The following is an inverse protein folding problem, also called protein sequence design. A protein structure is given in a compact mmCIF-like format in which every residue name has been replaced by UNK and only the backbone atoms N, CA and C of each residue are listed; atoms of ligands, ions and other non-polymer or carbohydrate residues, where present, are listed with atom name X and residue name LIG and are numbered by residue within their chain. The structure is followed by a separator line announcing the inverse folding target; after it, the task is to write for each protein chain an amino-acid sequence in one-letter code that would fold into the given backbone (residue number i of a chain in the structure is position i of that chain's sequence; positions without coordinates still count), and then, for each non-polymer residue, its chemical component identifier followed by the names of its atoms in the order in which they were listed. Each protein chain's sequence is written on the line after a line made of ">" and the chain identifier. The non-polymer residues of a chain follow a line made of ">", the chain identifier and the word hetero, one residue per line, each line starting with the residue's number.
data_IF_525522454773
#
_entry.id   IF_525522454773
#
_cell.length_a   1.000
_cell.length_b   1.000
_cell.length_c   1.000
_cell.angle_alpha   90.00
_cell.angle_beta   90.00
_cell.angle_gamma   90.00
#
_symmetry.space_group_name_H-M   'P 1'
#
loop_
_entity.id
_entity.type
_entity.pdbx_description
1 polymer ?
#
# COMPACT_ATOMS: atom_id res chain seq x y z
N UNK A 1 16.51 17.07 -14.28
CA UNK A 1 14.79 16.63 -14.73
C UNK A 1 14.55 15.55 -14.22
N UNK A 2 13.58 15.70 -13.92
CA UNK A 2 13.06 13.94 -12.97
C UNK A 2 12.08 13.56 -14.28
N UNK A 3 12.64 12.65 -14.67
CA UNK A 3 11.47 11.87 -16.07
C UNK A 3 10.53 11.18 -15.12
N UNK A 4 9.81 11.00 -15.52
CA UNK A 4 8.33 10.72 -15.00
C UNK A 4 8.50 9.29 -15.80
N UNK A 5 8.55 8.46 -14.58
CA UNK A 5 8.12 6.95 -14.95
C UNK A 5 6.70 6.70 -15.93
N UNK A 6 6.87 6.08 -16.68
CA UNK A 6 5.37 5.60 -17.29
C UNK A 6 5.08 4.79 -16.42
N UNK A 7 3.96 4.48 -16.28
CA UNK A 7 3.25 3.02 -15.62
C UNK A 7 2.81 2.41 -16.81
N UNK A 8 3.38 1.27 -17.12
CA UNK A 8 3.01 0.15 -17.68
C UNK A 8 1.78 -0.81 -18.15
N UNK A 9 0.91 -1.15 -18.92
CA UNK A 9 -0.08 -1.91 -18.28
C UNK A 9 0.47 -2.94 -17.75
N UNK A 10 -0.14 -2.82 -16.29
CA UNK A 10 -0.01 -3.62 -14.80
C UNK A 10 -0.37 -5.33 -14.99
N UNK A 11 -1.28 -5.38 -16.07
CA UNK A 11 -2.00 -6.92 -16.54
C UNK A 11 -1.36 -7.76 -17.47
N UNK A 12 -0.03 -6.87 -18.52
CA UNK A 12 0.65 -7.56 -19.08
C UNK A 12 2.14 -8.25 -18.57
N UNK A 13 2.31 -7.51 -17.19
CA UNK A 13 3.29 -7.55 -16.62
C UNK A 13 3.55 -9.19 -16.02
N UNK A 14 5.26 -9.97 -16.29
CA UNK A 14 5.01 -11.23 -15.30
C UNK A 14 5.18 -11.11 -13.95
N UNK A 15 5.00 -12.48 -13.16
CA UNK A 15 5.22 -11.99 -11.85
C UNK A 15 6.39 -11.28 -11.37
N UNK A 16 7.44 -11.69 -12.02
CA UNK A 16 8.30 -11.02 -11.72
C UNK A 16 8.94 -9.25 -12.08
N UNK A 17 8.41 -8.87 -12.94
CA UNK A 17 7.83 -7.32 -13.56
C UNK A 17 7.14 -6.86 -12.85
N UNK A 18 5.79 -7.30 -12.40
CA UNK A 18 4.99 -6.88 -11.32
C UNK A 18 5.68 -6.78 -10.27
N UNK A 19 6.03 -7.55 -9.26
CA UNK A 19 7.05 -7.18 -8.39
C UNK A 19 7.79 -6.11 -7.97
N UNK A 20 8.90 -6.16 -9.28
CA UNK A 20 9.37 -5.44 -9.46
C UNK A 20 9.15 -3.80 -9.60
N UNK A 21 7.70 -3.60 -10.30
CA UNK A 21 7.41 -2.77 -10.05
C UNK A 21 6.41 -1.98 -8.90
N UNK A 22 6.16 -2.90 -8.30
CA UNK A 22 5.74 -2.59 -6.99
C UNK A 22 6.65 -2.39 -5.64
N UNK A 23 7.86 -2.41 -5.84
CA UNK A 23 8.44 -2.25 -4.83
C UNK A 23 9.74 -1.19 -5.91
N UNK A 24 9.92 -1.49 -6.90
CA UNK A 24 11.18 -0.12 -7.26
C UNK A 24 10.54 0.84 -7.90
N UNK A 25 8.95 0.68 -8.38
CA UNK A 25 8.22 1.94 -9.05
C UNK A 25 7.08 2.76 -7.95
N UNK A 26 6.17 1.60 -8.06
CA UNK A 26 5.13 2.24 -6.80
C UNK A 26 5.17 2.36 -5.57
N UNK A 27 6.57 1.69 -4.93
CA UNK A 27 6.47 2.23 -3.62
C UNK A 27 8.20 2.63 -3.68
N UNK A 28 8.42 2.94 -4.21
CA UNK A 28 9.92 4.46 -5.01
C UNK A 28 10.08 4.92 -3.18
N UNK A 29 11.04 4.78 -2.72
CA UNK A 29 11.38 5.55 -1.81
C UNK A 29 10.53 5.62 -0.37
N UNK A 30 10.72 6.04 0.88
CA UNK A 30 10.01 5.51 1.79
C UNK A 30 8.63 6.84 1.61
N UNK A 31 7.99 7.45 0.96
CA UNK A 31 6.91 8.01 0.76
C UNK A 31 6.86 7.72 -0.89
N UNK A 32 6.02 6.67 -1.11
CA UNK A 32 5.21 6.91 -2.51
C UNK A 32 5.09 8.00 -3.41
N UNK A 33 5.38 8.07 -4.75
CA UNK A 33 4.90 9.51 -5.23
C UNK A 33 3.49 9.66 -6.04
N UNK A 34 2.91 10.91 -5.04
CA UNK A 34 1.67 10.86 -5.75
C UNK A 34 1.30 10.97 -7.21
N UNK A 35 2.19 11.05 -7.69
CA UNK A 35 1.70 11.07 -9.54
C UNK A 35 2.27 9.63 -10.33
N UNK A 36 2.99 8.67 -9.86
CA UNK A 36 2.70 7.38 -10.32
C UNK A 36 1.73 6.69 -9.49
N UNK A 37 1.20 6.84 -8.23
CA UNK A 37 0.17 5.98 -7.84
C UNK A 37 -0.96 6.83 -8.81
N UNK A 38 -1.59 8.10 -8.64
CA UNK A 38 -2.24 8.42 -9.79
C UNK A 38 -2.35 7.81 -11.44
N UNK A 39 -0.76 7.37 -11.82
CA UNK A 39 -1.23 7.08 -12.85
C UNK A 39 -1.88 5.19 -13.14
N UNK A 40 -0.99 5.00 -11.93
CA UNK A 40 -0.84 3.53 -11.96
C UNK A 40 -2.70 2.83 -11.13
N UNK A 41 -3.67 4.06 -10.97
CA UNK A 41 -4.78 3.81 -10.69
C UNK A 41 -6.11 4.10 -11.79
N UNK A 42 -6.57 3.35 -11.99
CA UNK A 42 -7.67 3.79 -12.69
C UNK A 42 -8.58 4.74 -13.29
N UNK A 43 -8.74 5.27 -14.71
CA UNK A 43 -8.72 6.73 -15.06
C UNK A 43 -10.22 7.03 -14.23
N UNK A 44 -10.80 5.83 -14.80
CA UNK A 44 -12.57 6.09 -14.86
C UNK A 44 -13.38 5.32 -13.78
N UNK A 45 -12.55 4.67 -13.19
CA UNK A 45 -13.08 3.47 -11.90
C UNK A 45 -12.63 3.03 -11.09
N UNK A 46 -11.70 3.77 -10.26
CA UNK A 46 -10.61 3.38 -9.09
C UNK A 46 -11.99 3.65 -8.03
N UNK A 47 -11.63 3.28 -7.16
CA UNK A 47 -11.76 3.20 -5.28
C UNK A 47 -10.96 2.70 -4.69
N UNK A 48 -10.60 3.19 -3.53
CA UNK A 48 -10.01 2.80 -2.32
C UNK A 48 -11.06 2.38 -1.34
N UNK A 49 -11.00 1.51 -0.20
CA UNK A 49 -11.66 1.38 0.60
C UNK A 49 -10.84 0.58 2.07
N UNK A 50 -11.28 1.49 2.80
CA UNK A 50 -10.94 1.39 4.02
C UNK A 50 -11.90 0.41 5.24
N UNK A 51 -11.99 -0.77 5.31
CA UNK A 51 -13.40 -1.02 5.68
C UNK A 51 -13.26 -0.92 7.07
N UNK A 52 -12.17 -0.98 7.90
CA UNK A 52 -12.06 -0.63 9.77
C UNK A 52 -12.60 0.43 10.47
N UNK A 53 -12.63 1.66 8.87
CA UNK A 53 -13.26 2.67 9.15
C UNK A 53 -14.71 3.11 8.55
N UNK A 54 -14.92 2.23 7.34
CA UNK A 54 -16.25 2.00 6.60
C UNK A 54 -16.06 3.17 5.34
N UNK A 55 -15.17 3.84 5.33
CA UNK A 55 -14.74 5.06 4.31
C UNK A 55 -14.28 4.51 3.19
N UNK A 56 -14.73 5.38 1.68
CA UNK A 56 -13.92 4.84 0.54
C UNK A 56 -14.01 6.03 -0.18
N UNK A 57 -12.83 6.09 -1.21
CA UNK A 57 -12.48 7.28 -1.90
C UNK A 57 -12.42 6.99 -3.29
N UNK A 58 -13.22 7.83 -4.28
CA UNK A 58 -13.46 7.33 -4.83
C UNK A 58 -13.20 8.16 -6.22
N UNK A 59 -12.36 7.52 -7.08
CA UNK A 59 -11.39 8.42 -8.31
C UNK A 59 -10.02 8.58 -8.01
N UNK A 60 -9.52 8.50 -8.85
CA UNK A 60 -8.18 8.40 -8.75
C UNK A 60 -7.49 10.33 -8.47
N UNK A 61 -8.45 10.98 -8.70
CA UNK A 61 -8.37 12.38 -8.41
C UNK A 61 -8.32 12.91 -7.29
N UNK A 62 -8.96 12.24 -6.70
CA UNK A 62 -9.63 12.67 -5.06
C UNK A 62 -8.33 11.56 -4.23
N UNK A 63 -8.11 10.55 -4.85
CA UNK A 63 -7.00 9.81 -4.11
C UNK A 63 -5.71 10.87 -4.06
N UNK A 64 -5.18 11.35 -5.41
CA UNK A 64 -4.05 12.04 -5.63
C UNK A 64 -3.91 13.57 -4.48
N UNK A 65 -5.54 14.02 -4.59
CA UNK A 65 -5.70 14.79 -3.16
C UNK A 65 -5.35 14.63 -1.71
N UNK A 66 -6.35 13.68 -1.96
CA UNK A 66 -5.76 13.09 -0.22
C UNK A 66 -4.36 12.86 0.01
N UNK A 67 -3.63 12.21 -1.15
CA UNK A 67 -2.04 11.85 -0.90
C UNK A 67 -1.46 12.99 -0.58
N UNK A 68 -1.71 14.54 -1.60
CA UNK A 68 -0.91 15.49 -1.00
C UNK A 68 -1.30 16.61 0.10
N UNK A 69 -2.62 16.19 0.25
CA UNK A 69 -3.12 16.50 1.91
C UNK A 69 -2.64 16.05 3.28
N UNK A 70 -1.59 14.70 2.74
CA UNK A 70 -1.19 14.13 4.11
C UNK A 70 -0.56 15.01 5.15
N UNK A 71 -0.36 14.90 6.28
CA UNK A 71 0.56 15.90 7.34
C UNK A 71 1.80 15.15 6.82
N UNK A 72 2.87 16.28 6.68
CA UNK A 72 4.55 15.72 6.42
C UNK A 72 4.43 14.93 5.40
N UNK A 73 3.64 14.79 4.30
CA UNK A 73 3.99 13.49 3.09
C UNK A 73 3.62 12.38 3.69
N UNK A 74 2.85 12.11 4.53
CA UNK A 74 2.57 10.63 5.16
C UNK A 74 3.51 10.10 5.82
N UNK A 75 3.60 8.36 6.24
CA UNK A 75 4.42 7.98 6.63
C UNK A 75 5.50 7.27 6.49
N UNK A 76 6.38 6.90 6.44
CA UNK A 76 7.51 5.81 5.77
C UNK A 76 7.21 4.44 5.50
N UNK A 77 6.85 4.37 4.77
CA UNK A 77 6.45 3.06 4.37
C UNK A 77 7.92 2.07 3.50
N UNK A 78 7.66 0.97 4.61
CA UNK A 78 8.49 -0.51 4.54
C UNK A 78 7.46 -1.71 4.59
N UNK A 79 8.08 -2.24 3.30
CA UNK A 79 7.34 -3.53 2.78
C UNK A 79 7.87 -4.72 3.13
N UNK A 80 6.94 -5.96 3.83
CA UNK A 80 7.30 -7.03 4.02
C UNK A 80 6.92 -8.45 3.41
N UNK A 81 5.90 -8.34 2.71
CA UNK A 81 5.49 -9.32 1.67
C UNK A 81 5.00 -8.48 0.27
N UNK A 82 5.16 -9.56 -0.83
CA UNK A 82 4.60 -8.80 -2.25
C UNK A 82 3.73 -10.22 -2.43
N UNK A 83 2.82 -10.00 -2.72
CA UNK A 83 2.23 -11.35 -3.89
C UNK A 83 1.33 -11.19 -4.99
N UNK A 84 2.32 -11.57 -5.80
CA UNK A 84 1.68 -11.39 -7.07
C UNK A 84 0.60 -12.46 -7.97
N UNK A 85 -0.67 -12.23 -8.11
CA UNK A 85 -1.48 -12.93 -8.99
C UNK A 85 -2.31 -12.25 -10.05
N UNK A 86 -2.96 -13.13 -11.60
CA UNK A 86 -3.12 -12.83 -12.08
C UNK A 86 -4.37 -11.63 -11.83
N UNK A 87 -4.26 -10.66 -12.27
CA UNK A 87 -5.23 -9.52 -11.53
C UNK A 87 -5.23 -9.19 -10.38
N UNK A 88 -4.75 -10.25 -9.75
CA UNK A 88 -4.63 -9.62 -8.27
C UNK A 88 -3.11 -9.17 -7.34
N UNK A 89 -3.30 -8.12 -6.31
CA UNK A 89 -1.65 -7.95 -6.07
C UNK A 89 -2.21 -8.18 -4.43
N UNK A 90 -0.90 -8.98 -3.37
CA UNK A 90 -1.42 -8.12 -1.94
C UNK A 90 -0.16 -7.82 -1.45
N UNK A 91 -0.41 -6.35 -1.16
CA UNK A 91 0.60 -6.12 -0.03
C UNK A 91 1.07 -6.32 1.42
N UNK A 92 1.84 -6.47 1.81
CA UNK A 92 1.74 -6.29 3.53
C UNK A 92 2.92 -5.35 3.59
N UNK A 93 2.97 -4.31 4.77
CA UNK A 93 3.89 -3.56 5.41
C UNK A 93 3.82 -2.91 6.26
N UNK A 94 4.90 -1.99 6.80
CA UNK A 94 4.42 -1.08 7.80
C UNK A 94 4.46 0.18 7.42
N UNK A 95 3.50 0.99 7.86
CA UNK A 95 3.42 2.38 8.02
C UNK A 95 4.26 3.37 9.67
N UNK A 96 5.27 3.94 9.33
CA UNK A 96 6.07 4.51 10.01
C UNK A 96 5.98 6.10 9.96
N UNK A 97 4.94 6.36 11.15
CA UNK A 97 4.50 8.17 11.27
C UNK A 97 6.01 8.59 12.20
N UNK A 98 6.69 8.13 13.00
CA UNK A 98 8.20 8.73 13.70
C UNK A 98 7.62 8.47 14.76
N UNK A 99 8.59 9.10 15.61
CA UNK A 99 8.56 9.05 17.23
C UNK A 99 8.23 7.23 17.67
N UNK A 100 7.93 6.48 17.00
CA UNK A 100 7.95 5.36 17.60
C UNK A 100 6.15 4.57 17.31
N UNK A 101 5.65 5.14 16.35
CA UNK A 101 4.46 5.38 15.99
C UNK A 101 4.60 4.53 15.08
N UNK A 102 4.02 3.11 15.19
CA UNK A 102 4.14 2.51 14.01
C UNK A 102 2.38 1.53 13.57
N UNK A 103 2.02 1.35 12.03
CA UNK A 103 0.57 0.97 11.80
C UNK A 103 1.59 -0.50 10.98
N UNK A 104 0.76 -1.80 10.91
CA UNK A 104 1.22 -2.34 10.06
C UNK A 104 -0.17 -2.35 9.54
N UNK A 105 0.09 -2.51 8.21
CA UNK A 105 -1.21 -2.54 7.04
C UNK A 105 -1.26 -3.91 5.94
N UNK A 106 -2.27 -3.86 5.10
CA UNK A 106 -2.18 -4.78 4.04
C UNK A 106 -3.14 -4.17 3.31
N UNK A 107 -3.02 -4.31 2.15
CA UNK A 107 -3.39 -3.94 0.39
C UNK A 107 -3.91 -4.63 -0.43
N UNK A 108 -5.11 -4.99 -1.01
CA UNK A 108 -5.66 -5.51 -1.30
C UNK A 108 -5.59 -4.99 -2.86
N UNK A 109 -5.03 -5.24 -4.39
CA UNK A 109 -5.09 -4.65 -5.19
C UNK A 109 -5.97 -5.21 -6.54
N UNK A 110 -6.73 -5.16 -7.12
CA UNK A 110 -7.77 -5.74 -8.06
C UNK A 110 -6.94 -4.81 -9.33
N UNK A 111 -7.03 -5.26 -10.20
CA UNK A 111 -6.52 -4.54 -11.65
C UNK A 111 -7.56 -4.92 -12.78
N UNK A 112 -8.04 -3.74 -13.37
CA UNK A 112 -8.85 -3.97 -14.31
C UNK A 112 -8.03 -2.88 -15.60
N UNK A 113 -8.28 -3.34 -16.75
CA UNK A 113 -7.65 -2.47 -17.80
C UNK A 113 -6.04 -2.18 -17.92
N UNK A 114 -5.41 -2.63 -17.29
CA UNK A 114 -4.50 -2.63 -17.04
C UNK A 114 -4.12 -1.44 -15.97
N UNK A 115 -4.94 -1.25 -14.69
CA UNK A 115 -4.45 -0.34 -14.07
C UNK A 115 -5.37 -1.19 -12.50
N UNK A 116 -5.07 -0.21 -11.52
CA UNK A 116 -5.39 -0.67 -10.07
C UNK A 116 -7.28 -0.18 -9.99
N UNK A 117 -8.23 -0.76 -9.81
CA UNK A 117 -9.28 -0.16 -10.29
C UNK A 117 -10.23 -0.25 -9.14
N UNK A 118 -9.72 -1.39 -7.51
CA UNK A 118 -10.10 -1.67 -6.29
C UNK A 118 -9.09 -1.65 -5.33
N UNK A 119 -8.79 -0.95 -4.39
CA UNK A 119 -7.35 -0.62 -3.42
C UNK A 119 -8.71 -1.13 -2.34
N UNK A 120 -8.11 -1.83 -2.01
CA UNK A 120 -8.79 -2.22 -0.10
C UNK A 120 -7.49 -2.29 0.41
N UNK A 121 -7.15 -1.21 1.86
CA UNK A 121 -6.83 -1.13 2.73
C UNK A 121 -6.92 -1.32 4.11
N UNK A 122 -6.12 -2.41 4.85
CA UNK A 122 -6.50 -3.07 6.21
C UNK A 122 -5.22 -2.01 6.69
N UNK A 123 -5.36 -1.22 8.18
CA UNK A 123 -4.30 -0.79 9.15
C UNK A 123 -4.85 -1.47 10.54
N UNK A 124 -3.92 -1.95 11.48
CA UNK A 124 -3.50 -2.79 12.36
C UNK A 124 -3.09 -2.21 13.62
N UNK A 125 -3.46 -1.32 14.35
CA UNK A 125 -2.51 -0.48 15.03
C UNK A 125 -1.61 -1.51 16.11
N UNK A 126 -0.57 -1.27 16.75
CA UNK A 126 -0.44 -2.45 18.17
C UNK A 126 -0.94 -1.90 18.95
N UNK A 127 -2.03 -2.85 19.77
CA UNK A 127 -2.33 -2.82 20.71
C UNK A 127 -1.58 -4.09 21.80
N UNK A 128 -2.27 -3.96 23.50
CA UNK A 128 -1.34 -4.52 24.27
C UNK A 128 -1.80 -5.98 24.25
N UNK A 129 -1.12 -7.22 24.35
CA UNK A 129 -1.61 -8.55 24.65
C UNK A 129 -2.15 -8.67 25.50
N UNK A 130 -3.60 -9.58 25.43
CA UNK A 130 -4.53 -9.76 26.68
C UNK A 130 -3.72 -10.73 27.75
N UNK A 131 -3.79 -10.89 28.58
CA UNK A 131 -3.27 -11.57 30.15
C UNK A 131 -3.86 -13.23 29.98
N UNK A 132 -4.94 -12.97 29.25
CA UNK A 132 -5.79 -14.36 29.49
C UNK A 132 -5.03 -15.33 28.53
N UNK A 133 -4.28 -15.00 27.57
CA UNK A 133 -3.44 -16.24 26.58
C UNK A 133 -1.93 -16.25 26.81
N UNK A 134 -1.45 -15.28 27.59
CA UNK A 134 -0.18 -15.35 28.00
C UNK A 134 0.91 -16.53 28.04
N UNK A 135 -0.14 -17.55 28.97
CA UNK A 135 0.57 -19.07 29.07
C UNK A 135 0.92 -19.39 27.39
N UNK A 136 0.44 -19.05 26.15
CA UNK A 136 0.69 -20.07 25.10
C UNK A 136 0.82 -19.37 24.11
N UNK A 137 1.51 -18.19 24.32
CA UNK A 137 2.16 -17.65 23.25
C UNK A 137 3.15 -16.51 23.80
N UNK A 138 4.66 -16.11 22.68
CA UNK A 138 5.35 -15.59 23.21
C UNK A 138 5.76 -14.57 22.15
N UNK A 139 6.67 -13.73 22.43
CA UNK A 139 6.79 -12.37 21.71
C UNK A 139 7.33 -12.63 20.62
N UNK A 140 6.82 -11.96 19.55
CA UNK A 140 7.76 -11.50 18.17
C UNK A 140 8.74 -10.96 18.52
N UNK A 141 9.88 -11.50 17.67
CA UNK A 141 11.30 -10.59 18.08
C UNK A 141 11.13 -9.98 16.40
N UNK A 142 11.64 -8.78 16.80
CA UNK A 142 11.68 -8.00 15.38
C UNK A 142 12.79 -8.30 14.58
N UNK A 143 12.73 -8.40 13.54
CA UNK A 143 14.14 -8.88 12.76
C UNK A 143 14.65 -7.53 12.57
N UNK A 144 15.88 -7.21 13.01
CA UNK A 144 16.79 -6.32 12.72
C UNK A 144 17.20 -6.36 11.14
N UNK A 145 16.51 -5.15 10.91
CA UNK A 145 16.87 -5.24 9.78
C UNK A 145 18.80 -4.35 9.38
#
# INVERSE_FOLDING_TARGET
>A
MVEHKRVPNLEELDKKEAHSFITDVFFYGPVPDPEVVYQANHPDDYAMEMPQSGERIVGRENMRRFHKAYPGGGPSIGLRRVLVRDGLWVVEGVNDYGGGQTTDFVMILELKDGRIWRDRRYYAEPFEAPEWRAQWVERVQEESQ
#
